data_IF_420295018675
#
_entry.id   IF_420295018675
#
_cell.length_a   1.000
_cell.length_b   1.000
_cell.length_c   1.000
_cell.angle_alpha   90.00
_cell.angle_beta   90.00
_cell.angle_gamma   90.00
#
_symmetry.space_group_name_H-M   'P 1'
#
loop_
_entity.id
_entity.type
_entity.pdbx_description
1 polymer ?
#
# COMPACT_ATOMS: atom_id res chain seq x y z
N UNK A 1 -7.67 -13.64 12.51
CA UNK A 1 -7.86 -13.03 10.74
C UNK A 1 -6.39 -12.24 10.21
N UNK A 2 -5.71 -12.05 9.34
CA UNK A 2 -4.56 -11.73 8.73
C UNK A 2 -4.58 -10.39 8.60
N UNK A 3 -3.96 -9.37 8.51
CA UNK A 3 -4.03 -7.89 7.40
C UNK A 3 -3.47 -8.11 6.52
N UNK A 4 -2.70 -9.54 5.87
CA UNK A 4 -2.46 -9.19 4.18
C UNK A 4 -3.60 -10.61 3.95
N UNK A 5 -4.24 -10.16 2.71
CA UNK A 5 -5.61 -10.82 2.32
C UNK A 5 -4.98 -12.57 2.22
N UNK A 6 -5.67 -12.99 1.74
CA UNK A 6 -5.20 -14.43 1.45
C UNK A 6 -4.78 -13.88 -0.19
N UNK A 7 -3.94 -14.78 -0.49
CA UNK A 7 -3.42 -14.92 -1.70
C UNK A 7 -4.65 -15.37 -2.87
N UNK A 8 -4.87 -14.34 -3.76
CA UNK A 8 -5.73 -14.25 -4.85
C UNK A 8 -4.96 -13.31 -6.07
N UNK A 9 -5.32 -14.20 -7.21
CA UNK A 9 -5.10 -13.32 -8.52
C UNK A 9 -5.83 -12.50 -8.78
N UNK A 10 -6.05 -11.20 -9.52
CA UNK A 10 -6.64 -10.51 -9.75
C UNK A 10 -6.30 -10.88 -11.50
N UNK A 11 -7.69 -10.91 -11.93
CA UNK A 11 -7.60 -10.60 -13.68
C UNK A 11 -6.94 -9.42 -13.95
N UNK A 12 -6.54 -8.32 -15.11
CA UNK A 12 -6.26 -7.18 -15.31
C UNK A 12 -7.22 -6.90 -15.46
N UNK A 13 -8.75 -7.01 -15.89
CA UNK A 13 -9.67 -6.45 -16.11
C UNK A 13 -10.26 -6.00 -14.70
N UNK A 14 -10.00 -6.85 -13.29
CA UNK A 14 -10.48 -6.51 -11.87
C UNK A 14 -9.54 -5.43 -11.53
N UNK A 15 -8.51 -5.65 -12.27
CA UNK A 15 -7.37 -4.54 -11.41
C UNK A 15 -8.00 -3.12 -11.73
N UNK A 16 -8.09 -2.66 -13.36
CA UNK A 16 -8.78 -2.19 -14.17
C UNK A 16 -9.60 -1.14 -13.09
N UNK A 17 -10.75 -1.98 -13.34
CA UNK A 17 -12.00 -1.61 -12.26
C UNK A 17 -11.43 -1.54 -11.21
N UNK A 18 -10.84 -1.74 -10.24
CA UNK A 18 -10.62 -1.21 -8.80
C UNK A 18 -10.01 0.04 -9.26
N UNK A 19 -9.09 0.09 -9.91
CA UNK A 19 -8.08 1.51 -10.06
C UNK A 19 -9.28 2.29 -10.66
N UNK A 20 -10.34 2.60 -11.50
CA UNK A 20 -11.14 2.98 -11.98
C UNK A 20 -12.37 3.80 -11.01
N UNK A 21 -12.49 2.50 -10.72
CA UNK A 21 -13.46 2.70 -9.70
C UNK A 21 -13.25 4.10 -8.46
N UNK A 22 -11.83 4.11 -8.02
CA UNK A 22 -11.43 4.87 -6.92
C UNK A 22 -11.10 6.35 -7.62
N UNK A 23 -10.69 6.50 -9.08
CA UNK A 23 -10.78 7.49 -9.89
C UNK A 23 -12.20 7.90 -10.00
N UNK A 24 -13.20 7.26 -10.52
CA UNK A 24 -14.28 7.75 -10.50
C UNK A 24 -15.27 8.40 -9.07
N UNK A 25 -15.07 7.75 -7.88
CA UNK A 25 -14.89 8.13 -6.62
C UNK A 25 -14.60 9.66 -6.38
N UNK A 26 -13.31 9.41 -6.37
CA UNK A 26 -12.23 10.52 -6.07
C UNK A 26 -12.91 12.04 -7.48
N UNK A 27 -13.54 11.52 -8.27
CA UNK A 27 -14.37 12.58 -9.36
C UNK A 27 -15.69 13.18 -8.87
N UNK A 28 -16.30 12.29 -8.19
CA UNK A 28 -17.49 12.31 -7.42
C UNK A 28 -16.97 13.76 -5.86
N UNK A 29 -15.76 13.30 -5.21
CA UNK A 29 -15.86 14.08 -4.41
C UNK A 29 -15.46 15.09 -3.78
N UNK A 30 -16.09 16.34 -3.71
CA UNK A 30 -15.52 17.46 -3.61
C UNK A 30 -14.04 17.70 -3.24
N UNK A 31 -13.37 18.13 -4.19
CA UNK A 31 -11.58 18.71 -4.00
C UNK A 31 -10.84 17.24 -3.78
N UNK A 32 -10.97 16.41 -4.43
CA UNK A 32 -10.44 15.04 -4.75
C UNK A 32 -10.29 14.95 -5.88
N UNK A 33 -11.20 15.74 -6.91
CA UNK A 33 -11.27 15.64 -8.10
C UNK A 33 -9.81 15.35 -8.63
N UNK A 34 -9.32 14.60 -9.95
CA UNK A 34 -8.48 14.45 -10.41
C UNK A 34 -8.14 15.02 -11.41
N UNK A 35 -6.85 15.92 -11.48
CA UNK A 35 -5.95 16.84 -12.11
C UNK A 35 -5.06 16.19 -13.16
N UNK A 36 -4.96 16.93 -14.24
CA UNK A 36 -3.73 16.55 -15.13
C UNK A 36 -2.63 17.53 -15.09
N UNK A 37 -1.75 17.44 -15.19
CA UNK A 37 -1.06 16.11 -14.76
C UNK A 37 -1.27 15.46 -13.48
N UNK A 38 -1.25 13.76 -13.14
CA UNK A 38 -2.06 13.20 -12.29
C UNK A 38 -0.98 13.42 -11.13
N UNK A 39 -1.30 13.75 -10.04
CA UNK A 39 -0.17 13.33 -8.39
C UNK A 39 -1.04 11.96 -8.15
N UNK A 40 0.05 10.95 -7.46
CA UNK A 40 -0.68 9.86 -7.10
C UNK A 40 -0.68 10.18 -5.74
N UNK A 41 -0.41 11.23 -4.90
CA UNK A 41 -0.29 11.53 -3.59
C UNK A 41 -2.28 11.95 -3.53
N UNK A 42 -2.69 12.89 -4.60
CA UNK A 42 -4.15 12.61 -4.22
C UNK A 42 -5.18 11.39 -4.26
N UNK A 43 -4.37 10.44 -4.50
CA UNK A 43 -5.30 8.71 -4.35
C UNK A 43 -4.79 8.63 -2.99
N UNK A 44 -3.19 8.37 -2.28
CA UNK A 44 -3.24 8.08 -1.05
C UNK A 44 -4.04 8.97 0.04
N UNK A 45 -4.11 10.49 -0.43
CA UNK A 45 -5.18 10.81 0.85
C UNK A 45 -6.50 10.63 0.86
N UNK A 46 -6.60 10.65 -0.43
CA UNK A 46 -8.21 10.32 -1.00
C UNK A 46 -8.52 8.83 0.21
N UNK A 47 -7.20 7.45 -0.03
CA UNK A 47 -7.86 6.80 0.55
C UNK A 47 -7.24 6.38 2.24
N UNK A 48 -7.25 8.02 2.55
CA UNK A 48 -6.54 8.29 4.00
C UNK A 48 -5.43 7.12 4.15
N UNK A 49 -4.30 7.63 3.72
CA UNK A 49 -3.07 7.08 3.75
C UNK A 49 -2.24 7.88 3.68
N UNK A 50 -1.60 7.59 5.03
CA UNK A 50 -0.20 8.66 5.17
C UNK A 50 0.58 8.53 4.03
N UNK A 51 2.06 9.12 3.41
CA UNK A 51 2.61 9.12 2.60
C UNK A 51 4.15 10.24 3.46
N UNK A 52 5.24 9.19 3.94
CA UNK A 52 6.06 9.96 4.34
C UNK A 52 7.41 9.52 3.45
N UNK A 53 8.48 10.31 3.87
CA UNK A 53 9.62 9.70 2.69
C UNK A 53 10.47 9.62 4.38
N UNK A 54 11.37 8.51 4.40
CA UNK A 54 12.28 7.92 5.46
C UNK A 54 13.17 7.05 4.66
N UNK A 55 14.60 7.17 5.62
CA UNK A 55 15.50 6.02 5.00
C UNK A 55 15.66 4.35 5.51
N UNK A 56 14.94 4.01 4.61
CA UNK A 56 14.79 2.70 4.24
C UNK A 56 16.07 2.00 4.28
N UNK A 57 16.80 1.07 5.37
CA UNK A 57 17.92 0.89 5.19
C UNK A 57 17.95 -0.61 4.65
N UNK A 58 18.66 -1.40 3.30
CA UNK A 58 18.87 -2.22 2.62
C UNK A 58 18.59 -3.62 3.76
N UNK A 59 17.86 -4.51 3.70
CA UNK A 59 18.11 -6.15 4.94
C UNK A 59 18.35 -7.16 4.16
N UNK A 60 18.25 -8.05 4.86
CA UNK A 60 19.40 -9.33 4.28
C UNK A 60 18.88 -9.59 2.66
N UNK A 61 17.47 -9.46 2.17
CA UNK A 61 16.72 -9.72 1.11
C UNK A 61 17.06 -8.00 0.00
N UNK A 62 18.03 -7.57 0.46
CA UNK A 62 18.23 -5.98 -0.33
C UNK A 62 17.42 -5.15 -0.17
N UNK A 63 17.74 -4.57 -1.36
CA UNK A 63 17.23 -2.84 -1.30
C UNK A 63 15.82 -2.91 -1.35
N UNK A 64 15.13 -2.05 -0.44
CA UNK A 64 13.94 -1.73 -0.15
C UNK A 64 13.36 -0.12 -1.01
N UNK A 65 12.31 -0.72 -1.88
CA UNK A 65 11.83 0.55 -2.25
C UNK A 65 10.95 1.57 -1.34
N UNK A 66 9.65 0.32 -0.91
CA UNK A 66 8.73 1.17 0.20
C UNK A 66 8.92 0.30 1.26
N UNK A 67 7.57 0.76 1.93
CA UNK A 67 7.58 -0.64 3.13
C UNK A 67 6.01 0.16 3.25
N UNK A 68 4.81 -0.29 3.38
CA UNK A 68 3.63 -0.18 4.38
C UNK A 68 3.09 -0.36 5.18
N UNK A 69 3.34 0.64 6.24
CA UNK A 69 2.68 0.22 7.63
C UNK A 69 1.16 0.13 7.55
N UNK A 70 0.28 -0.85 7.37
CA UNK A 70 -1.10 -1.29 7.78
C UNK A 70 -1.41 -0.49 8.77
N UNK A 71 -1.20 -0.82 9.97
CA UNK A 71 -1.30 -0.74 11.00
C UNK A 71 -1.98 1.08 11.48
N UNK A 72 -0.85 1.69 10.70
CA UNK A 72 -0.53 3.23 10.93
C UNK A 72 -1.35 4.11 9.35
N UNK A 73 -2.13 3.03 7.99
CA UNK A 73 -2.26 3.97 7.19
C UNK A 73 -1.05 4.06 6.30
N UNK A 74 0.02 4.32 6.38
CA UNK A 74 1.23 4.82 6.22
C UNK A 74 1.57 3.84 5.25
N UNK A 75 2.36 4.70 4.01
CA UNK A 75 3.08 4.57 2.80
C UNK A 75 4.64 4.93 3.46
N UNK A 76 5.54 4.39 3.66
CA UNK A 76 7.09 4.59 3.84
C UNK A 76 7.96 4.71 2.01
N UNK A 77 8.27 6.08 1.86
CA UNK A 77 8.83 5.56 0.50
C UNK A 77 10.21 5.67 1.09
N UNK A 78 11.34 5.61 0.27
CA UNK A 78 12.73 5.41 0.50
C UNK A 78 13.27 7.01 0.14
N UNK A 79 13.49 7.18 0.50
CA UNK A 79 14.92 8.69 0.42
C UNK A 79 16.01 8.66 -0.75
N UNK A 80 16.30 7.60 -1.08
CA UNK A 80 17.05 6.94 -2.26
C UNK A 80 15.85 6.67 -3.16
N UNK A 81 15.18 6.93 -3.64
CA UNK A 81 14.42 6.88 -4.36
C UNK A 81 14.68 8.81 -5.34
N UNK A 82 14.61 9.57 -4.39
CA UNK A 82 14.65 11.15 -4.63
C UNK A 82 15.63 11.58 -5.53
N UNK A 83 16.46 10.43 -5.54
CA UNK A 83 17.62 10.71 -6.93
C UNK A 83 17.16 10.14 -7.90
N UNK A 84 15.92 9.48 -7.99
CA UNK A 84 15.43 8.72 -9.61
C UNK A 84 14.67 9.48 -10.64
N UNK A 85 15.11 9.28 -11.65
CA UNK A 85 14.27 9.93 -13.28
C UNK A 85 12.93 10.50 -12.40
N UNK A 86 12.14 11.62 -12.85
CA UNK A 86 10.71 11.87 -13.02
C UNK A 86 10.02 10.79 -13.50
N UNK A 87 8.37 10.94 -12.16
CA UNK A 87 8.01 9.54 -12.70
C UNK A 87 7.78 8.27 -12.13
N UNK A 88 9.65 8.23 -11.53
CA UNK A 88 9.60 6.82 -10.63
C UNK A 88 8.79 7.02 -9.36
N UNK A 89 8.87 8.67 -8.81
CA UNK A 89 8.38 8.01 -7.64
C UNK A 89 6.83 7.98 -7.25
N UNK A 90 5.81 8.82 -8.58
CA UNK A 90 4.71 8.68 -8.82
C UNK A 90 4.18 7.26 -9.16
N UNK A 91 5.12 6.40 -9.98
CA UNK A 91 4.98 4.94 -9.74
C UNK A 91 5.15 4.15 -9.06
N UNK A 92 6.09 4.40 -8.24
CA UNK A 92 6.26 3.87 -6.93
C UNK A 92 5.00 3.99 -5.97
N UNK A 93 4.74 5.45 -5.62
CA UNK A 93 3.74 5.61 -4.99
C UNK A 93 2.62 4.79 -5.20
N UNK A 94 1.95 4.82 -6.64
CA UNK A 94 1.23 4.38 -7.15
C UNK A 94 1.22 2.87 -6.94
N UNK A 95 2.32 1.92 -7.55
CA UNK A 95 2.94 0.62 -6.92
C UNK A 95 2.03 0.20 -5.59
N UNK A 96 2.46 1.06 -4.59
CA UNK A 96 2.34 1.21 -2.85
C UNK A 96 0.82 0.97 -2.69
N UNK A 97 0.29 2.00 -3.16
CA UNK A 97 -1.23 2.11 -3.06
C UNK A 97 -1.98 0.79 -4.30
N UNK A 98 -1.38 0.29 -5.36
CA UNK A 98 -2.18 -1.15 -5.68
C UNK A 98 -1.89 -2.05 -4.50
N UNK A 99 -0.72 -2.38 -3.59
CA UNK A 99 -1.00 -3.25 -2.78
C UNK A 99 -1.15 -2.99 -1.38
N UNK A 100 -1.60 -1.63 -1.24
CA UNK A 100 -2.40 -1.57 0.01
C UNK A 100 -4.00 -1.71 -0.68
N UNK A 101 -4.63 -1.64 -1.97
CA UNK A 101 -5.71 -1.99 -2.70
C UNK A 101 -6.27 -3.21 -2.70
N UNK A 102 -5.32 -3.52 -3.55
CA UNK A 102 -5.50 -5.58 -3.99
C UNK A 102 -5.26 -6.18 -2.62
N UNK A 103 -4.28 -6.21 -1.80
CA UNK A 103 -3.29 -7.25 -1.00
C UNK A 103 -4.02 -7.16 0.60
N UNK A 104 -3.47 -5.72 1.17
CA UNK A 104 -3.99 -5.43 2.17
C UNK A 104 -5.70 -5.47 2.78
N UNK A 105 -5.91 -6.08 3.79
CA UNK A 105 -7.11 -6.12 4.60
C UNK A 105 -7.46 -4.95 5.46
N UNK A 106 -7.83 -3.52 4.70
CA UNK A 106 -8.16 -2.78 5.79
C UNK A 106 -8.95 -2.70 6.83
N UNK A 107 -10.11 -3.33 6.50
CA UNK A 107 -11.02 -3.53 7.66
C UNK A 107 -10.28 -4.98 9.07
N UNK A 108 -9.40 -5.43 8.87
CA UNK A 108 -8.70 -6.24 10.06
C UNK A 108 -7.33 -5.22 10.33
N UNK A 109 -7.08 -4.41 9.55
CA UNK A 109 -5.69 -3.32 9.87
C UNK A 109 -6.62 -2.10 10.77
N UNK A 110 -7.66 -2.15 10.25
CA UNK A 110 -8.15 -0.78 11.49
C UNK A 110 -8.85 -1.51 12.26
N UNK A 111 -9.08 -2.64 12.41
CA UNK A 111 -9.69 -3.35 13.82
C UNK A 111 -8.72 -3.86 14.82
N UNK A 112 -7.43 -4.05 14.39
CA UNK A 112 -5.53 -4.38 15.27
C UNK A 112 -6.00 -2.95 15.82
N UNK A 113 -5.70 -1.84 14.92
CA UNK A 113 -5.61 -0.15 15.72
C UNK A 113 -6.23 -0.34 16.79
N UNK A 114 -7.76 -0.55 16.61
CA UNK A 114 -8.62 -0.27 17.42
C UNK A 114 -8.59 -0.89 18.83
N UNK A 115 -8.46 -2.54 18.83
CA UNK A 115 -7.93 -3.79 19.57
C UNK A 115 -6.69 -2.80 20.54
N UNK A 116 -5.69 -2.38 20.05
CA UNK A 116 -4.53 -1.72 20.50
C UNK A 116 -5.35 -0.20 21.29
N UNK A 117 -5.98 0.49 21.04
CA UNK A 117 -6.24 1.76 21.30
C UNK A 117 -7.47 1.63 22.70
N UNK A 118 -8.02 0.89 22.60
CA UNK A 118 -9.10 0.35 23.54
C UNK A 118 -8.66 -0.39 25.02
N UNK A 119 -7.19 -0.49 24.90
CA UNK A 119 -6.60 -1.28 26.02
C UNK A 119 -7.11 -2.50 26.65
N UNK A 120 -7.50 -3.08 25.76
CA UNK A 120 -8.22 -4.38 25.69
C UNK A 120 -7.37 -5.82 25.86
N UNK A 121 -6.64 -5.46 26.93
CA UNK A 121 -5.65 -6.30 27.09
C UNK A 121 -5.73 -7.51 27.08
N UNK A 122 -4.78 -8.63 26.55
CA UNK A 122 -4.48 -9.88 26.36
C UNK A 122 -5.72 -10.60 26.61
N UNK A 123 -6.57 -10.20 26.37
CA UNK A 123 -8.03 -11.23 26.24
C UNK A 123 -8.50 -11.91 24.94
N UNK A 124 -6.92 -12.96 25.02
CA UNK A 124 -6.85 -13.80 24.49
C UNK A 124 -5.88 -13.86 23.01
N UNK A 125 -4.53 -14.20 23.52
CA UNK A 125 -2.97 -14.00 22.82
C UNK A 125 -3.08 -12.68 22.23
N UNK A 126 -1.94 -12.16 22.36
CA UNK A 126 -0.91 -11.21 21.82
C UNK A 126 -1.39 -11.43 20.38
N UNK A 127 -1.68 -10.91 19.21
CA UNK A 127 -1.46 -10.83 17.57
C UNK A 127 -0.40 -9.96 17.37
N UNK A 128 0.50 -10.60 17.09
CA UNK A 128 2.07 -10.23 16.96
C UNK A 128 1.84 -8.88 16.09
N UNK A 129 2.75 -7.69 16.57
CA UNK A 129 2.15 -6.80 15.38
C UNK A 129 2.75 -6.97 13.97
N UNK A 130 1.73 -7.40 13.44
CA UNK A 130 2.23 -8.49 11.66
C UNK A 130 3.50 -7.43 10.91
N UNK A 131 4.11 -7.73 11.02
CA UNK A 131 5.26 -7.39 10.05
C UNK A 131 5.01 -5.89 8.82
N UNK A 132 5.58 -5.07 8.83
CA UNK A 132 5.20 -4.19 7.67
C UNK A 132 5.39 -5.27 6.22
N UNK A 133 4.55 -4.60 5.37
CA UNK A 133 5.03 -5.06 3.96
C UNK A 133 5.99 -4.30 3.53
N UNK A 134 6.73 -4.71 2.63
CA UNK A 134 7.94 -4.65 2.12
C UNK A 134 8.44 -5.06 1.03
N UNK A 135 8.30 -3.74 0.07
CA UNK A 135 8.28 -4.11 -1.60
C UNK A 135 9.36 -4.33 -1.92
N UNK A 136 10.02 -5.83 -2.42
CA UNK A 136 11.47 -6.02 -2.70
C UNK A 136 11.66 -6.14 -4.31
N UNK A 137 12.91 -6.33 -5.32
CA UNK A 137 13.46 -7.01 -6.22
C UNK A 137 12.62 -8.73 -5.83
N UNK A 138 11.64 -8.91 -6.61
CA UNK A 138 11.12 -10.17 -7.06
C UNK A 138 12.18 -11.63 -6.49
N UNK A 139 11.49 -12.34 -5.48
CA UNK A 139 11.48 -13.21 -4.53
C UNK A 139 10.35 -14.49 -4.81
N UNK A 140 10.14 -14.96 -5.75
CA UNK A 140 9.71 -16.51 -6.07
C UNK A 140 7.99 -16.15 -6.36
N UNK A 141 7.34 -17.32 -7.66
CA UNK A 141 6.26 -16.58 -8.20
C UNK A 141 5.03 -16.61 -7.36
N UNK A 142 4.78 -16.72 -5.84
CA UNK A 142 3.74 -16.16 -5.82
C UNK A 142 3.92 -14.50 -5.69
N UNK A 143 5.58 -14.37 -5.30
CA UNK A 143 5.28 -12.55 -4.68
C UNK A 143 6.17 -11.70 -5.71
N UNK A 144 6.40 -12.51 -7.10
CA UNK A 144 6.24 -12.05 -8.07
C UNK A 144 4.63 -12.04 -8.93
N UNK A 145 3.98 -12.69 -8.73
CA UNK A 145 2.91 -12.44 -9.09
C UNK A 145 2.34 -10.94 -8.28
N UNK A 146 2.12 -10.85 -7.05
CA UNK A 146 1.80 -9.98 -6.25
C UNK A 146 2.27 -8.96 -6.44
N UNK A 147 3.61 -8.38 -6.64
CA UNK A 147 4.09 -7.44 -7.41
C UNK A 147 4.22 -7.06 -8.78
N UNK A 148 3.87 -8.15 -9.61
CA UNK A 148 3.31 -7.76 -10.92
C UNK A 148 1.41 -7.17 -10.94
N UNK A 149 0.62 -7.43 -9.84
CA UNK A 149 -0.79 -7.48 -9.94
C UNK A 149 -0.44 -5.62 -9.58
N UNK A 150 0.26 -5.21 -8.52
CA UNK A 150 0.73 -3.66 -8.15
C UNK A 150 1.28 -3.02 -8.82
N UNK A 151 2.00 -3.39 -9.87
CA UNK A 151 2.60 -3.00 -10.53
C UNK A 151 1.56 -2.60 -11.95
N UNK A 152 0.69 -3.54 -12.65
CA UNK A 152 -0.28 -3.29 -13.24
C UNK A 152 -1.49 -2.37 -12.44
N UNK A 153 -1.54 -2.39 -11.87
CA UNK A 153 -2.50 -1.11 -10.71
C UNK A 153 -2.10 0.46 -11.28
N UNK A 154 -0.68 0.85 -10.88
CA UNK A 154 -0.21 1.09 -11.03
C UNK A 154 -0.05 2.29 -12.97
#
# INVERSE_FOLDING_TARGET
MSIFKPYCFYRKESIERRANDILRRMHKTTNFAPRWPFEASLVADFLDLGVVWDDIPPDEGGAIAARILPTERLIELNEKILDKPQGFQESTLAHEIGHWVLHINQDEADGVVKQLELDLGDYGTPKKLEEPFVCRGASGSKIDSIEWQAQYFA
#
